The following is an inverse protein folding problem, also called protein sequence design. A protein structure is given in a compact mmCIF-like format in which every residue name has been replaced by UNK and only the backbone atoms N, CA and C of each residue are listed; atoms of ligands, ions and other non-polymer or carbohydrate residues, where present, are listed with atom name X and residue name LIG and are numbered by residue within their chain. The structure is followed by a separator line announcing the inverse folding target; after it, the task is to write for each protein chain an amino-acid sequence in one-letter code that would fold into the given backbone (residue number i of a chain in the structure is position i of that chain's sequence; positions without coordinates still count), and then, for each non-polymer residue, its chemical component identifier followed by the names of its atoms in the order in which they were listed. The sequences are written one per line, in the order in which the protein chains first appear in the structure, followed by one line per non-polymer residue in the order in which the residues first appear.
data_IF_908762320642
#
_entry.id   IF_908762320642
#
_cell.length_a   1.000
_cell.length_b   1.000
_cell.length_c   1.000
_cell.angle_alpha   90.00
_cell.angle_beta   90.00
_cell.angle_gamma   90.00
#
_symmetry.space_group_name_H-M   'P 1'
#
loop_
_entity.id
_entity.type
_entity.pdbx_description
1 polymer ?
#
# COMPACT_ATOMS: atom_id res chain seq x y z
N UNK A 1 -0.15 -7.43 3.60
CA UNK A 1 0.99 -6.64 4.33
C UNK A 1 1.57 -7.70 5.23
N UNK A 2 2.51 -7.72 6.02
CA UNK A 2 2.74 -8.78 6.82
C UNK A 2 3.97 -7.44 7.67
N UNK A 3 3.61 -8.17 9.17
CA UNK A 3 4.92 -7.60 10.15
C UNK A 3 6.24 -8.44 10.51
N UNK A 4 7.08 -7.35 11.03
CA UNK A 4 7.96 -8.80 12.00
C UNK A 4 7.84 -9.63 13.15
N UNK A 5 6.03 -9.50 13.37
CA UNK A 5 5.88 -10.60 14.32
C UNK A 5 5.15 -11.83 13.50
N UNK A 6 5.09 -11.65 12.54
CA UNK A 6 4.62 -12.59 11.95
C UNK A 6 2.62 -12.89 11.04
N UNK A 7 2.54 -11.74 12.11
CA UNK A 7 0.96 -11.30 11.34
C UNK A 7 1.09 -10.69 10.17
N UNK A 8 -0.39 -11.28 9.23
CA UNK A 8 -0.61 -11.48 7.68
C UNK A 8 -1.72 -10.45 7.70
N UNK A 9 -1.89 -9.24 6.69
CA UNK A 9 -2.54 -8.30 7.14
C UNK A 9 -3.49 -8.44 5.42
N UNK A 10 -4.55 -9.00 5.38
CA UNK A 10 -5.59 -8.99 4.17
C UNK A 10 -6.78 -8.22 4.49
N UNK A 11 -7.33 -7.64 3.65
CA UNK A 11 -8.67 -7.36 3.15
C UNK A 11 -9.77 -8.21 3.66
N UNK A 12 -10.82 -8.20 3.73
CA UNK A 12 -12.11 -9.01 3.24
C UNK A 12 -12.49 -9.28 2.30
N UNK A 13 -12.22 -8.09 1.39
CA UNK A 13 -12.08 -8.53 -0.21
C UNK A 13 -11.28 -9.72 -0.66
N UNK A 14 -10.53 -10.44 -0.23
CA UNK A 14 -9.55 -11.58 -0.46
C UNK A 14 -10.68 -13.03 -0.18
N UNK A 15 -11.25 -12.68 0.56
CA UNK A 15 -12.17 -13.76 1.07
C UNK A 15 -13.40 -13.84 -0.01
N UNK A 16 -13.53 -12.66 -0.26
CA UNK A 16 -15.11 -12.35 -1.05
C UNK A 16 -14.87 -13.10 -2.76
N UNK A 17 -14.03 -12.48 -3.01
CA UNK A 17 -12.78 -12.71 -4.50
C UNK A 17 -12.74 -14.60 -4.78
N UNK A 18 -12.23 -14.93 -3.38
CA UNK A 18 -12.02 -16.32 -3.58
C UNK A 18 -13.01 -17.36 -2.87
N UNK A 19 -13.80 -17.50 -4.23
CA UNK A 19 -15.38 -18.18 -3.48
C UNK A 19 -15.45 -19.69 -3.32
N UNK A 20 -14.52 -20.20 -4.37
CA UNK A 20 -13.90 -21.52 -4.02
C UNK A 20 -13.29 -22.23 -2.75
N UNK A 21 -12.64 -20.81 -2.08
CA UNK A 21 -12.33 -21.25 -0.60
C UNK A 21 -13.30 -21.09 0.73
N UNK A 22 -13.17 -21.88 1.52
CA UNK A 22 -13.61 -21.44 2.84
C UNK A 22 -12.65 -20.73 3.70
N UNK A 23 -13.25 -19.70 4.14
CA UNK A 23 -12.40 -18.86 4.62
C UNK A 23 -11.20 -19.66 5.83
N UNK A 24 -11.90 -20.59 6.65
CA UNK A 24 -10.43 -21.01 7.27
C UNK A 24 -9.28 -22.81 6.69
N UNK A 25 -9.97 -22.54 5.44
CA UNK A 25 -8.89 -23.28 4.68
C UNK A 25 -8.04 -22.04 4.07
N UNK A 26 -8.27 -21.09 3.33
CA UNK A 26 -7.20 -20.06 2.38
C UNK A 26 -6.87 -19.34 4.32
N UNK A 27 -7.24 -19.28 5.09
CA UNK A 27 -6.30 -18.62 6.29
C UNK A 27 -4.96 -19.62 6.51
N UNK A 28 -5.31 -20.89 6.29
CA UNK A 28 -4.25 -21.85 6.26
C UNK A 28 -3.70 -22.00 5.56
N UNK A 29 -3.82 -21.68 4.21
CA UNK A 29 -3.08 -22.02 2.57
C UNK A 29 -1.90 -20.42 3.00
N UNK A 30 -2.39 -19.68 3.21
CA UNK A 30 -1.68 -18.24 3.28
C UNK A 30 -0.85 -18.04 4.25
N UNK A 31 -0.94 -18.63 5.61
CA UNK A 31 -0.11 -18.52 6.70
C UNK A 31 0.66 -19.62 6.37
N UNK A 32 0.99 -20.65 5.64
CA UNK A 32 1.66 -21.64 5.34
C UNK A 32 2.38 -21.08 4.51
N UNK A 33 2.24 -20.49 3.55
CA UNK A 33 2.77 -20.25 1.90
C UNK A 33 3.52 -18.70 3.11
N UNK A 34 3.27 -17.96 3.29
CA UNK A 34 3.82 -16.95 3.82
C UNK A 34 4.48 -16.89 5.60
N UNK A 35 4.50 -17.95 5.58
CA UNK A 35 4.98 -18.68 7.30
C UNK A 35 4.57 -17.10 8.19
N UNK A 36 3.71 -17.06 8.29
CA UNK A 36 2.57 -15.96 8.64
C UNK A 36 2.44 -17.07 9.98
N UNK A 37 1.94 -16.30 11.54
CA UNK A 37 1.38 -16.81 12.68
C UNK A 37 0.10 -16.54 12.75
N UNK A 38 -0.52 -15.40 12.46
CA UNK A 38 -1.73 -15.06 12.65
C UNK A 38 -2.22 -13.81 11.23
N UNK A 39 -3.72 -14.72 10.83
CA UNK A 39 -4.26 -13.40 9.81
C UNK A 39 -5.15 -12.22 10.57
N UNK A 40 -4.52 -11.20 10.02
CA UNK A 40 -5.42 -10.17 10.57
C UNK A 40 -6.47 -9.59 9.17
N UNK A 41 -8.06 -9.83 9.63
CA UNK A 41 -8.25 -9.47 8.46
C UNK A 41 -9.15 -7.88 8.87
N UNK A 42 -9.00 -6.77 7.52
CA UNK A 42 -9.35 -5.86 7.10
C UNK A 42 -10.88 -5.79 6.82
N UNK A 43 -11.88 -4.67 7.40
CA UNK A 43 -12.84 -4.60 6.54
C UNK A 43 -12.52 -3.76 5.02
N UNK A 44 -13.56 -4.48 4.42
CA UNK A 44 -13.14 -4.27 2.90
C UNK A 44 -13.09 -2.22 3.04
N UNK A 45 -12.13 -1.43 2.39
CA UNK A 45 -12.16 0.16 2.37
C UNK A 45 -13.35 0.55 1.46
N UNK A 46 -14.26 1.60 1.59
CA UNK A 46 -14.81 2.14 1.17
C UNK A 46 -14.51 2.44 -0.23
N UNK A 47 -15.48 2.57 -1.36
CA UNK A 47 -14.63 2.94 -2.82
C UNK A 47 -13.49 2.36 -3.64
N UNK A 48 -13.10 1.25 -2.30
CA UNK A 48 -11.98 0.50 -3.05
C UNK A 48 -12.32 -0.30 -4.71
N UNK A 49 -13.77 -0.17 -5.22
CA UNK A 49 -14.18 -0.53 -6.37
C UNK A 49 -13.63 0.63 -7.55
N UNK A 50 -13.29 1.89 -6.98
CA UNK A 50 -13.30 3.07 -7.73
C UNK A 50 -11.74 2.91 -8.62
N UNK A 51 -12.04 3.27 -10.03
CA UNK A 51 -10.22 3.07 -10.48
C UNK A 51 -9.76 4.32 -10.06
N UNK A 52 -9.67 4.81 -9.38
CA UNK A 52 -8.79 6.11 -8.37
C UNK A 52 -8.91 6.31 -7.28
N UNK A 53 -8.30 5.76 -6.62
CA UNK A 53 -7.96 6.33 -5.15
C UNK A 53 -6.83 7.13 -4.83
N UNK A 54 -6.85 8.08 -4.48
CA UNK A 54 -5.49 8.59 -4.15
C UNK A 54 -4.98 8.55 -2.81
N UNK A 55 -4.05 7.64 -2.53
CA UNK A 55 -3.56 7.13 -1.75
C UNK A 55 -2.30 7.35 -1.21
N UNK A 56 -2.18 8.02 -0.18
CA UNK A 56 -0.46 8.52 0.52
C UNK A 56 0.00 6.97 0.84
N UNK A 57 -0.95 5.92 1.38
CA UNK A 57 -0.39 4.78 2.04
C UNK A 57 0.58 3.62 0.58
N UNK A 58 -0.25 3.78 -0.55
CA UNK A 58 0.37 3.54 -1.38
C UNK A 58 2.20 3.90 -1.85
N UNK A 59 2.82 3.56 -0.72
CA UNK A 59 3.94 4.47 -1.16
C UNK A 59 4.95 2.76 -0.67
N UNK A 60 5.91 3.60 -1.12
CA UNK A 60 7.58 2.08 -0.87
C UNK A 60 8.62 2.42 -0.15
N UNK A 61 8.32 1.99 1.30
CA UNK A 61 9.81 2.20 2.33
C UNK A 61 10.83 1.48 1.45
N UNK A 62 11.81 1.74 1.52
CA UNK A 62 12.97 1.21 1.51
C UNK A 62 14.22 1.69 2.83
N UNK A 63 14.80 0.77 3.27
CA UNK A 63 15.16 1.00 4.67
C UNK A 63 14.42 2.35 5.55
N UNK A 64 15.28 3.41 5.67
CA UNK A 64 14.59 5.00 6.75
C UNK A 64 14.15 5.70 5.08
N UNK A 65 13.66 5.60 4.18
CA UNK A 65 13.43 6.32 3.34
C UNK A 65 11.76 6.36 3.08
N UNK A 66 10.76 6.30 2.56
CA UNK A 66 9.49 6.74 2.08
C UNK A 66 9.58 7.11 0.42
N UNK A 67 9.08 6.28 -0.58
CA UNK A 67 9.06 6.74 -1.48
C UNK A 67 7.42 7.27 -1.93
N UNK A 68 7.11 8.58 -1.41
CA UNK A 68 5.44 8.43 -1.72
C UNK A 68 4.92 8.99 -2.38
N UNK A 69 3.74 8.65 -3.28
CA UNK A 69 3.15 9.53 -4.54
C UNK A 69 2.24 10.91 -4.02
N UNK A 70 2.76 11.32 -5.00
CA UNK A 70 2.15 12.33 -5.34
C UNK A 70 1.00 13.27 -6.13
N UNK A 71 0.09 13.99 -5.53
CA UNK A 71 -0.91 14.00 -7.29
C UNK A 71 -1.28 15.00 -7.64
N UNK A 72 -0.63 16.06 -7.08
CA UNK A 72 -1.03 17.19 -7.83
C UNK A 72 -0.24 17.27 -8.93
N UNK A 73 -0.37 18.44 -9.83
CA UNK A 73 -0.14 18.46 -11.04
C UNK A 73 -0.65 19.94 -11.81
N UNK A 74 0.26 20.87 -11.88
CA UNK A 74 -0.23 22.14 -12.12
C UNK A 74 -1.10 22.40 -13.90
N UNK A 75 -0.69 21.33 -14.21
CA UNK A 75 -1.20 20.90 -15.87
C UNK A 75 -2.85 20.74 -15.29
N UNK A 76 -3.51 20.24 -14.15
CA UNK A 76 -4.29 19.56 -14.50
C UNK A 76 -5.03 20.43 -13.24
N UNK A 77 -6.29 21.85 -13.44
CA UNK A 77 -6.25 22.28 -12.29
C UNK A 77 -7.43 22.09 -10.92
N UNK A 78 -8.18 20.87 -11.70
CA UNK A 78 -8.74 19.76 -10.70
C UNK A 78 -7.87 18.99 -9.46
N UNK A 79 -6.62 19.03 -9.90
CA UNK A 79 -5.81 18.21 -8.46
C UNK A 79 -5.20 19.64 -7.80
N UNK A 80 -5.72 20.86 -7.81
CA UNK A 80 -5.32 21.88 -7.06
C UNK A 80 -5.53 21.62 -5.63
N UNK A 81 -6.66 20.64 -5.35
CA UNK A 81 -6.74 20.25 -3.75
C UNK A 81 -5.89 19.44 -3.32
N UNK A 82 -5.29 18.52 -4.26
CA UNK A 82 -4.22 17.27 -3.96
C UNK A 82 -3.31 18.10 -3.58
N UNK A 83 -2.91 19.14 -3.46
CA UNK A 83 -1.50 19.65 -3.06
C UNK A 83 -1.32 20.03 -1.92
N UNK A 84 -2.04 20.02 -1.02
CA UNK A 84 -2.44 20.35 0.60
C UNK A 84 -2.30 18.96 1.29
N UNK A 85 -2.87 17.67 0.06
CA UNK A 85 -2.76 17.05 1.26
C UNK A 85 -1.41 15.65 0.89
N UNK A 86 -0.61 16.60 -0.22
CA UNK A 86 0.36 16.04 -0.93
C UNK A 86 1.32 15.93 0.32
N UNK A 87 1.15 17.71 0.41
CA UNK A 87 2.01 18.21 1.80
C UNK A 87 2.00 17.26 3.23
N UNK A 88 0.39 17.28 3.57
CA UNK A 88 0.37 16.99 5.14
C UNK A 88 0.61 15.28 4.81
N UNK A 89 0.36 14.24 3.36
CA UNK A 89 0.88 13.46 3.82
C UNK A 89 2.36 13.00 4.12
N UNK A 90 3.37 14.03 2.80
CA UNK A 90 4.58 13.84 3.73
C UNK A 90 5.06 14.04 5.08
N UNK A 91 4.48 15.07 5.75
CA UNK A 91 4.22 15.82 6.86
C UNK A 91 4.12 14.23 8.15
N UNK A 92 3.09 13.64 7.82
CA UNK A 92 2.77 12.67 8.26
C UNK A 92 4.25 11.38 8.63
N UNK A 93 4.48 10.99 7.37
CA UNK A 93 6.05 9.97 7.22
C UNK A 93 7.07 10.55 8.03
N UNK A 94 7.06 12.14 7.63
CA UNK A 94 8.48 13.04 8.55
C UNK A 94 8.10 13.17 10.06
N UNK A 95 7.07 12.89 10.32
CA UNK A 95 6.63 13.11 11.84
C UNK A 95 6.70 11.32 12.98
N UNK A 96 7.03 10.66 11.70
CA UNK A 96 7.57 9.09 11.87
C UNK A 96 9.47 8.64 12.39
N UNK A 97 9.43 9.84 11.34
CA UNK A 97 10.96 9.83 11.75
C UNK A 97 11.21 9.36 10.57
N UNK A 98 10.69 9.11 9.18
CA UNK A 98 11.78 8.68 7.85
C UNK A 98 11.97 9.91 6.93
N UNK A 99 12.76 9.53 6.17
CA UNK A 99 13.49 10.27 5.27
C UNK A 99 12.08 9.95 4.18
N UNK A 100 11.40 11.50 3.28
CA UNK A 100 10.32 11.65 2.42
C UNK A 100 10.53 11.76 1.34
N UNK A 101 11.02 10.82 -0.11
CA UNK A 101 11.06 11.30 -1.36
C UNK A 101 9.37 11.39 -2.23
N UNK A 102 8.95 12.75 -2.64
CA UNK A 102 7.74 12.35 -3.47
C UNK A 102 8.27 12.00 -4.59
N UNK A 103 7.36 11.31 -4.94
CA UNK A 103 7.40 10.60 -6.57
C UNK A 103 5.78 10.78 -7.14
N UNK A 104 5.97 11.54 -8.14
CA UNK A 104 4.81 12.19 -8.87
C UNK A 104 4.29 10.96 -9.28
N UNK A 105 2.75 10.02 -9.33
CA UNK A 105 2.13 9.25 -9.20
C UNK A 105 0.43 9.52 -10.19
N UNK A 106 0.60 10.94 -10.55
CA UNK A 106 -0.97 11.65 -11.15
C UNK A 106 -0.98 10.64 -12.21
N UNK A 107 -0.26 10.33 -13.59
CA UNK A 107 -0.53 9.27 -14.21
C UNK A 107 -0.33 7.83 -14.10
N UNK A 108 0.51 7.39 -13.02
CA UNK A 108 -0.09 6.11 -12.68
C UNK A 108 -1.46 5.31 -12.07
N UNK A 109 -2.17 6.59 -11.13
CA UNK A 109 -3.13 5.94 -10.56
C UNK A 109 -4.54 6.53 -11.66
N UNK A 110 -3.93 7.07 -13.06
CA UNK A 110 -5.16 6.33 -13.84
C UNK A 110 -5.44 5.57 -14.39
N UNK A 111 -4.48 4.02 -14.01
CA UNK A 111 -4.82 2.87 -14.29
C UNK A 111 -4.71 2.31 -12.89
N UNK A 112 -5.25 2.43 -11.64
CA UNK A 112 -5.38 2.17 -10.58
C UNK A 112 -4.64 1.47 -9.59
N UNK A 113 -3.24 1.89 -9.90
CA UNK A 113 -2.01 1.85 -8.92
C UNK A 113 -1.14 3.29 -8.29
N UNK A 114 -0.34 3.47 -7.67
CA UNK A 114 0.51 4.57 -7.17
C UNK A 114 2.15 3.62 -7.03
N UNK A 115 2.95 4.22 -6.20
CA UNK A 115 4.21 3.82 -6.55
C UNK A 115 4.45 2.28 -5.51
N UNK A 116 3.43 1.77 -4.66
CA UNK A 116 3.26 0.14 -4.06
C UNK A 116 2.88 -0.61 -5.17
N UNK A 117 2.52 -0.02 -5.73
CA UNK A 117 1.43 -1.08 -7.32
C UNK A 117 2.65 -1.77 -8.06
N UNK A 118 3.75 -0.65 -8.52
CA UNK A 118 4.50 -1.24 -9.32
C UNK A 118 5.75 -1.41 -9.31
N UNK A 119 5.78 -1.48 -7.92
CA UNK A 119 7.50 -1.70 -6.96
C UNK A 119 7.24 -3.08 -6.29
N UNK A 120 8.46 -3.70 -5.76
CA UNK A 120 8.86 -4.84 -5.29
C UNK A 120 9.91 -4.77 -4.45
N UNK A 121 9.84 -4.47 -3.21
CA UNK A 121 10.83 -5.07 -2.21
C UNK A 121 11.92 -6.55 -2.51
N UNK A 122 12.91 -6.18 -2.79
CA UNK A 122 14.14 -7.63 -2.58
C UNK A 122 14.57 -7.94 -1.41
N UNK A 123 14.20 -9.02 -0.19
CA UNK A 123 15.26 -8.56 0.73
C UNK A 123 16.80 -8.92 0.96
N UNK A 124 17.09 -8.31 1.47
CA UNK A 124 18.84 -8.18 1.50
C UNK A 124 18.74 -9.46 1.73
N UNK A 125 19.71 -10.50 1.47
CA UNK A 125 20.13 -12.10 2.09
C UNK A 125 21.32 -11.71 2.52
N UNK A 126 21.98 -11.97 3.58
CA UNK A 126 23.06 -12.40 4.22
C UNK A 126 23.67 -12.79 3.36
N UNK A 127 24.89 -12.01 2.92
CA UNK A 127 26.30 -12.22 2.08
C UNK A 127 26.76 -13.89 2.89
N UNK A 128 27.04 -15.08 2.15
CA UNK A 128 27.23 -16.28 2.68
C UNK A 128 28.48 -16.16 2.12
#
# INVERSE_FOLDING_TARGET
MADEQGRIFMSEKVIKDNKDWARPALEKEILTRLRGTKMIWMPVIPGEEAVRIYSYTNSLRVNNTIFMPTYYDRKYAYTQPLKARDDAGAAVYEGLGFKVVKVFAFDAIQFGGAVHCITREVPCLPWF
#
